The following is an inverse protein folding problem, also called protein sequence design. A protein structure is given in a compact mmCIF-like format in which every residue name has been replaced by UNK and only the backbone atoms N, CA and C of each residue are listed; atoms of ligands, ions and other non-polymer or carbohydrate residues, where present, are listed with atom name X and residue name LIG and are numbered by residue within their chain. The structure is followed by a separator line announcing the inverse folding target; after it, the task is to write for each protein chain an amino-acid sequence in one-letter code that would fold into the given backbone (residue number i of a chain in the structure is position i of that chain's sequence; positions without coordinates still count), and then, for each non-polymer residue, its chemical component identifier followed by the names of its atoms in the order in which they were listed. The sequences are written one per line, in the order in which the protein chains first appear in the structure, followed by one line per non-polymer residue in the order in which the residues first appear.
data_IF_546974721759
#
_entry.id   IF_546974721759
#
_cell.length_a   1.000
_cell.length_b   1.000
_cell.length_c   1.000
_cell.angle_alpha   90.00
_cell.angle_beta   90.00
_cell.angle_gamma   90.00
#
_symmetry.space_group_name_H-M   'P 1'
#
loop_
_entity.id
_entity.type
_entity.pdbx_description
1 polymer ?
#
# COMPACT_ATOMS: atom_id res chain seq x y z
N UNK A 1 7.21 1.81 -15.08
CA UNK A 1 6.54 0.70 -15.26
C UNK A 1 4.97 1.35 -15.06
N UNK A 2 4.00 1.83 -15.68
CA UNK A 2 3.00 2.49 -15.38
C UNK A 2 2.39 2.35 -14.27
N UNK A 3 2.03 3.40 -13.26
CA UNK A 3 1.51 2.80 -12.57
C UNK A 3 -0.76 2.42 -12.17
N UNK A 4 -0.50 0.95 -12.07
CA UNK A 4 -1.48 0.56 -12.42
C UNK A 4 -2.08 0.29 -11.37
N UNK A 5 -3.40 0.81 -11.21
CA UNK A 5 -4.50 1.12 -9.67
C UNK A 5 -4.42 -0.58 -9.00
N UNK A 6 -3.78 -0.66 -7.79
CA UNK A 6 -3.83 -2.36 -7.37
C UNK A 6 -4.89 -2.43 -6.29
N UNK A 7 -6.42 -3.54 -6.25
CA UNK A 7 -7.17 -3.55 -4.99
C UNK A 7 -6.92 -4.40 -4.09
N UNK A 8 -6.66 -3.88 -3.24
CA UNK A 8 -7.14 -5.63 -2.19
C UNK A 8 -7.79 -5.36 -0.93
N UNK A 9 -9.02 -5.95 -0.65
CA UNK A 9 -10.02 -6.23 0.29
C UNK A 9 -10.37 -4.39 0.16
N UNK A 10 -10.06 -3.63 1.38
CA UNK A 10 -10.99 -2.05 1.20
C UNK A 10 -9.76 -1.25 0.22
N UNK A 11 -8.65 -1.36 -0.18
CA UNK A 11 -7.78 -0.70 -0.18
C UNK A 11 -7.65 -0.72 -2.09
N UNK A 12 -7.70 0.64 -2.46
CA UNK A 12 -7.09 0.61 -3.83
C UNK A 12 -6.23 1.75 -4.17
N UNK A 13 -4.86 1.18 -4.57
CA UNK A 13 -3.84 2.14 -4.61
C UNK A 13 -2.91 2.60 -5.82
N UNK A 14 -2.31 3.36 -6.19
CA UNK A 14 -1.56 3.42 -7.44
C UNK A 14 0.08 3.79 -6.86
N UNK A 15 0.92 3.25 -7.37
CA UNK A 15 2.18 3.41 -6.88
C UNK A 15 3.65 4.14 -7.57
N UNK A 16 4.23 4.54 -7.68
CA UNK A 16 5.49 4.46 -8.43
C UNK A 16 6.34 4.59 -7.73
N UNK A 17 7.76 4.11 -8.36
CA UNK A 17 9.02 3.83 -7.02
C UNK A 17 9.38 2.81 -7.57
N UNK A 18 9.78 1.83 -6.47
CA UNK A 18 10.24 0.75 -5.98
C UNK A 18 10.42 0.32 -4.15
N UNK A 19 9.39 -0.33 -4.05
CA UNK A 19 9.72 -0.89 -2.60
C UNK A 19 10.73 -1.88 -2.82
N UNK A 20 11.77 -1.82 -1.82
CA UNK A 20 12.96 -3.02 -2.03
C UNK A 20 12.83 -4.09 -0.91
N UNK A 21 11.80 -4.31 -0.03
CA UNK A 21 12.01 -4.96 1.03
C UNK A 21 10.54 -5.70 0.80
N UNK A 22 9.90 -5.46 -0.54
CA UNK A 22 8.40 -6.08 -1.10
C UNK A 22 8.55 -7.62 -0.65
N UNK A 23 9.49 -8.31 -1.44
CA UNK A 23 9.29 -9.73 -1.32
C UNK A 23 9.13 -10.17 0.54
N UNK A 24 9.78 -9.77 1.30
CA UNK A 24 9.96 -10.18 2.80
C UNK A 24 8.91 -9.86 3.18
N UNK A 25 7.91 -8.41 3.33
CA UNK A 25 6.89 -8.11 3.02
C UNK A 25 5.42 -9.17 2.85
N UNK A 26 5.60 -9.82 1.47
CA UNK A 26 5.12 -10.68 1.10
C UNK A 26 5.43 -11.97 1.38
N UNK A 27 6.04 -12.48 2.05
CA UNK A 27 6.63 -13.86 2.15
C UNK A 27 5.70 -13.89 4.10
N UNK A 28 6.39 -12.48 4.59
CA UNK A 28 5.28 -12.24 6.26
C UNK A 28 3.63 -12.76 5.67
N UNK A 29 3.13 -11.90 4.85
CA UNK A 29 1.65 -12.20 4.40
C UNK A 29 1.21 -13.52 4.04
N UNK A 30 1.99 -14.09 3.31
CA UNK A 30 1.61 -14.89 2.57
C UNK A 30 1.41 -16.26 3.89
N UNK A 31 2.30 -16.01 4.71
CA UNK A 31 2.32 -17.04 6.43
C UNK A 31 0.80 -16.56 6.93
N UNK A 32 0.62 -15.36 7.02
CA UNK A 32 -0.86 -14.59 7.54
C UNK A 32 -1.65 -15.34 6.79
N UNK A 33 -1.64 -16.00 5.54
CA UNK A 33 -2.43 -16.67 4.59
C UNK A 33 -2.98 -15.80 3.59
N UNK A 34 -2.87 -14.73 3.37
CA UNK A 34 -2.90 -13.98 2.46
C UNK A 34 -2.43 -14.37 0.54
N UNK A 35 -3.37 -14.17 -0.27
CA UNK A 35 -3.55 -15.10 -1.32
C UNK A 35 -2.71 -13.58 -2.17
N UNK A 36 -1.97 -13.90 -3.53
CA UNK A 36 -1.58 -12.68 -4.24
C UNK A 36 -2.01 -13.29 -5.49
N UNK A 37 -2.33 -12.54 -6.65
CA UNK A 37 -2.40 -12.38 -7.88
C UNK A 37 -1.25 -12.43 -8.70
N UNK A 38 -0.31 -11.42 -7.96
CA UNK A 38 0.90 -10.90 -8.58
C UNK A 38 2.13 -11.03 -7.80
N UNK A 39 3.12 -10.58 -8.21
CA UNK A 39 4.54 -10.19 -8.16
C UNK A 39 4.86 -9.11 -7.71
N UNK A 40 4.38 -7.80 -8.18
CA UNK A 40 4.16 -6.61 -7.73
C UNK A 40 4.59 -6.00 -6.22
N UNK A 41 5.42 -4.84 -6.43
CA UNK A 41 5.37 -4.46 -4.67
C UNK A 41 3.96 -3.81 -4.41
N UNK A 42 3.35 -3.30 -5.77
CA UNK A 42 2.10 -2.55 -5.82
C UNK A 42 1.07 -3.25 -5.18
N UNK A 43 0.80 -4.58 -5.21
CA UNK A 43 -0.09 -5.26 -4.51
C UNK A 43 0.04 -5.65 -3.09
N UNK A 44 1.65 -5.79 -2.85
CA UNK A 44 1.66 -6.16 -1.64
C UNK A 44 1.71 -5.06 -1.03
N UNK A 45 1.46 -3.68 -1.13
CA UNK A 45 1.73 -2.42 -0.07
C UNK A 45 -0.08 -2.29 -0.22
N UNK A 46 -0.91 -2.63 -0.77
CA UNK A 46 -2.23 -2.88 -0.79
C UNK A 46 -3.01 -3.90 0.71
N UNK A 47 -2.20 -5.03 0.09
CA UNK A 47 -2.30 -6.08 0.91
C UNK A 47 -2.08 -5.96 2.16
N UNK A 48 -0.76 -5.12 2.72
CA UNK A 48 -0.53 -4.58 4.02
C UNK A 48 -1.28 -3.52 4.53
N UNK A 49 -1.68 -2.68 3.71
CA UNK A 49 -2.75 -1.95 4.47
C UNK A 49 -4.24 -1.84 4.81
N UNK A 50 -4.27 -3.27 3.76
CA UNK A 50 -5.92 -3.83 4.35
C UNK A 50 -5.85 -4.68 5.57
N UNK A 51 -4.86 -5.40 5.91
CA UNK A 51 -4.37 -5.95 7.30
C UNK A 51 -3.93 -4.74 8.37
N UNK A 52 -3.83 -3.69 8.12
CA UNK A 52 -3.48 -2.99 9.01
C UNK A 52 -4.74 -2.59 9.35
N UNK A 53 -5.72 -2.26 8.29
CA UNK A 53 -6.96 -1.69 8.40
C UNK A 53 -8.35 -2.95 9.13
N UNK A 54 -7.39 -4.08 9.39
CA UNK A 54 -8.38 -4.97 9.61
C UNK A 54 -7.85 -5.51 11.15
N UNK A 55 -6.97 -4.56 11.17
CA UNK A 55 -6.87 -4.34 13.37
C UNK A 55 -7.76 -3.36 13.40
N UNK A 56 -8.83 -2.84 13.50
CA UNK A 56 -9.11 -1.96 13.61
C UNK A 56 -8.71 -0.38 13.58
N UNK A 57 -7.74 -0.13 13.25
CA UNK A 57 -7.12 1.40 13.62
C UNK A 57 -7.85 1.98 12.13
N UNK A 58 -7.83 3.32 12.58
CA UNK A 58 -8.66 4.10 11.47
C UNK A 58 -7.56 4.16 10.52
N UNK A 59 -7.96 4.64 8.86
CA UNK A 59 -7.76 5.18 7.57
C UNK A 59 -5.87 6.17 8.10
N UNK A 60 -5.82 6.82 8.45
CA UNK A 60 -5.09 7.16 8.68
C UNK A 60 -3.61 6.65 9.42
N UNK A 61 -3.75 5.81 10.51
CA UNK A 61 -2.76 5.33 11.72
C UNK A 61 -2.46 4.14 10.44
N UNK A 62 -3.86 3.12 10.06
CA UNK A 62 -3.08 1.86 9.28
C UNK A 62 -2.13 2.45 8.15
N UNK A 63 -2.69 3.25 7.60
CA UNK A 63 -1.51 3.76 6.49
C UNK A 63 -0.06 4.39 7.51
N UNK A 64 -0.03 5.03 8.25
CA UNK A 64 0.97 5.49 8.69
C UNK A 64 2.39 4.17 9.36
N UNK A 65 1.91 2.98 9.86
CA UNK A 65 2.21 2.11 9.98
C UNK A 65 2.66 1.40 8.73
N UNK A 66 1.91 1.03 7.99
CA UNK A 66 2.17 0.41 6.56
C UNK A 66 3.86 1.25 5.69
N UNK A 67 3.60 2.62 5.88
CA UNK A 67 4.90 3.24 5.30
C UNK A 67 5.86 3.03 6.56
N UNK A 68 5.98 2.98 7.76
CA UNK A 68 6.52 2.76 8.19
C UNK A 68 7.66 1.43 8.10
N UNK A 69 6.81 0.61 7.46
CA UNK A 69 7.16 -0.76 7.12
C UNK A 69 7.76 -0.57 5.86
N UNK A 70 8.17 0.14 4.76
CA UNK A 70 8.18 0.04 3.46
C UNK A 70 9.87 0.69 3.42
N UNK A 71 10.31 -0.36 2.93
CA UNK A 71 12.18 0.24 2.32
C UNK A 71 11.99 0.82 1.07
N UNK A 72 12.85 1.77 0.49
CA UNK A 72 12.90 1.99 -0.76
C UNK A 72 12.41 3.58 -1.41
N UNK A 73 12.04 3.64 -2.73
CA UNK A 73 11.91 5.86 -3.07
C UNK A 73 11.06 5.07 -3.64
N UNK A 74 9.18 5.32 -3.47
CA UNK A 74 8.01 5.61 -3.81
C UNK A 74 7.08 6.79 -3.85
N UNK A 75 6.08 6.69 -4.53
CA UNK A 75 4.72 7.77 -3.90
C UNK A 75 4.28 7.28 -4.31
N UNK A 76 2.71 7.35 -3.32
CA UNK A 76 1.62 6.48 -3.19
C UNK A 76 -0.03 7.40 -3.51
N UNK A 77 -1.01 7.26 -4.32
CA UNK A 77 -2.24 7.49 -3.90
C UNK A 77 -3.07 6.37 -3.24
N UNK A 78 -4.26 6.39 -2.32
CA UNK A 78 -4.59 5.30 -1.51
C UNK A 78 -5.73 6.24 -1.68
N UNK A 79 -7.02 5.34 -1.87
CA UNK A 79 -8.21 5.07 -1.75
C UNK A 79 -8.60 4.24 -0.66
N UNK A 80 -9.66 3.92 0.22
CA UNK A 80 -10.38 3.32 1.01
C UNK A 80 -11.93 3.20 0.94
N UNK A 81 -12.67 1.96 0.21
CA UNK A 81 -13.84 1.57 0.23
C UNK A 81 -14.49 1.73 1.75
N UNK A 82 -15.42 2.72 1.50
CA UNK A 82 -16.61 3.53 2.95
C UNK A 82 -16.05 3.96 3.63
N UNK A 83 -14.76 5.19 2.85
CA UNK A 83 -13.95 6.25 3.61
C UNK A 83 -14.32 7.34 2.11
N UNK A 84 -15.85 7.96 2.29
CA UNK A 84 -15.93 8.90 1.26
C UNK A 84 -15.29 10.02 1.26
N UNK A 85 -14.71 10.51 0.58
CA UNK A 85 -13.85 12.11 0.49
C UNK A 85 -12.44 11.71 1.28
N UNK A 86 -12.04 10.56 1.24
CA UNK A 86 -10.56 10.94 1.67
C UNK A 86 -9.75 9.98 0.58
N UNK A 87 -8.50 11.25 0.58
CA UNK A 87 -8.01 10.16 -0.10
C UNK A 87 -6.20 11.00 0.57
N UNK A 88 -5.22 9.24 0.25
CA UNK A 88 -4.07 9.19 1.52
C UNK A 88 -3.05 9.37 0.08
N UNK A 89 -2.05 10.49 0.94
CA UNK A 89 -0.75 10.32 -0.52
C UNK A 89 0.46 10.45 0.45
N UNK A 90 1.62 9.33 -0.22
CA UNK A 90 2.67 9.44 0.27
C UNK A 90 3.77 9.71 -0.40
N UNK A 91 5.05 9.95 -0.08
CA UNK A 91 6.24 10.01 -1.12
C UNK A 91 7.38 9.96 -0.14
N UNK A 92 8.17 9.09 -0.67
CA UNK A 92 9.60 9.00 -0.03
C UNK A 92 10.79 8.35 -1.14
N UNK A 93 11.42 9.91 -1.44
CA UNK A 93 12.79 9.73 -2.30
C UNK A 93 12.16 9.91 -3.87
N UNK A 94 11.38 10.04 -3.95
CA UNK A 94 10.24 9.92 -5.11
C UNK A 94 9.82 11.47 -5.18
N UNK A 95 9.51 12.09 -6.76
CA UNK A 95 8.70 13.08 -6.29
C UNK A 95 7.55 13.14 -6.74
N UNK A 96 6.52 13.66 -5.72
CA UNK A 96 5.14 13.81 -6.16
C UNK A 96 4.77 14.97 -6.38
N UNK A 97 3.72 15.27 -7.50
CA UNK A 97 3.44 16.54 -8.20
C UNK A 97 1.92 16.36 -7.05
N UNK A 98 1.24 17.25 -6.27
CA UNK A 98 0.24 17.36 -6.16
C UNK A 98 -0.69 18.57 -6.76
N UNK A 99 -1.65 18.44 -7.71
CA UNK A 99 -2.28 19.59 -8.26
C UNK A 99 -3.72 19.47 -8.30
#
# INVERSE_FOLDING_TARGET
YPAHPHKAGRVTLVHNGIIENFAELKAELAAEGHVFESQTDTEVIAHLLDAELKTGRKPLEAFKVTLDRLTGAYALAVLIDGEDGLILGARRGSPLVVG
#
